data_IF_276687169020
#
_entry.id   IF_276687169020
#
_cell.length_a   1.000
_cell.length_b   1.000
_cell.length_c   1.000
_cell.angle_alpha   90.00
_cell.angle_beta   90.00
_cell.angle_gamma   90.00
#
_symmetry.space_group_name_H-M   'P 1'
#
loop_
_entity.id
_entity.type
_entity.pdbx_description
1 polymer ?
#
# COMPACT_ATOMS: atom_id res chain seq x y z
N UNK A 1 15.47 -4.50 -11.90
CA UNK A 1 16.43 -5.71 -11.94
C UNK A 1 17.58 -4.68 -13.13
N UNK A 2 18.14 -3.75 -12.97
CA UNK A 2 19.81 -3.39 -13.14
C UNK A 2 19.99 -3.51 -12.30
N UNK A 3 20.99 -4.81 -11.77
CA UNK A 3 22.03 -4.94 -10.95
C UNK A 3 23.15 -5.27 -11.89
N UNK A 4 23.99 -4.25 -12.52
CA UNK A 4 25.19 -3.96 -12.41
C UNK A 4 26.03 -3.78 -11.32
N UNK A 5 26.58 -4.38 -11.03
CA UNK A 5 27.74 -4.88 -9.95
C UNK A 5 29.06 -3.20 -11.00
N UNK A 6 29.54 -2.54 -9.84
CA UNK A 6 30.53 -1.59 -10.20
C UNK A 6 30.59 -1.09 -8.11
N UNK A 7 31.02 -2.00 -7.66
CA UNK A 7 31.90 -1.63 -6.41
C UNK A 7 32.66 -0.21 -6.26
N UNK A 8 32.66 0.74 -5.45
CA UNK A 8 33.28 1.72 -4.78
C UNK A 8 32.72 2.99 -5.42
N UNK A 9 32.06 3.67 -3.86
CA UNK A 9 31.60 5.10 -4.06
C UNK A 9 29.73 5.13 -4.13
N UNK A 10 28.85 4.98 -2.88
CA UNK A 10 27.85 5.84 -2.51
C UNK A 10 27.67 5.71 -1.23
N UNK A 11 27.74 6.69 -0.68
CA UNK A 11 27.26 7.19 0.60
C UNK A 11 25.68 7.51 0.70
N UNK A 12 25.26 7.02 1.72
CA UNK A 12 23.22 7.00 2.01
C UNK A 12 22.40 6.43 0.89
N UNK A 13 22.34 4.95 0.35
CA UNK A 13 20.90 4.63 0.36
C UNK A 13 19.91 4.35 1.55
N UNK A 14 19.86 5.59 1.82
CA UNK A 14 18.51 5.54 2.19
C UNK A 14 17.08 5.57 1.24
N UNK A 15 16.84 4.47 1.23
CA UNK A 15 16.19 4.35 0.03
C UNK A 15 14.66 4.18 1.32
N UNK A 16 14.24 5.42 1.36
CA UNK A 16 12.93 5.44 1.93
C UNK A 16 11.61 5.16 1.18
N UNK A 17 11.34 3.99 0.93
CA UNK A 17 9.90 3.32 -0.03
C UNK A 17 9.13 3.52 1.28
N UNK A 18 8.51 4.98 1.09
CA UNK A 18 7.32 5.11 2.78
C UNK A 18 6.01 5.04 1.52
N UNK A 19 6.32 4.11 0.84
CA UNK A 19 4.88 3.32 0.76
C UNK A 19 4.45 1.77 1.35
N UNK A 20 3.92 2.05 2.46
CA UNK A 20 3.82 0.58 3.73
C UNK A 20 2.77 -0.40 2.85
N UNK A 21 3.51 -1.05 1.66
CA UNK A 21 2.94 -1.85 1.08
C UNK A 21 3.50 -3.52 1.95
N UNK A 22 2.17 -4.52 1.99
CA UNK A 22 2.59 -5.57 2.42
C UNK A 22 1.67 -6.83 1.12
N UNK A 23 2.35 -7.63 0.85
CA UNK A 23 2.22 -8.67 0.26
C UNK A 23 1.58 -10.31 1.13
N UNK A 24 0.09 -10.23 0.71
CA UNK A 24 -0.60 -11.50 1.11
C UNK A 24 -0.29 -12.93 0.27
N UNK A 25 0.06 -14.00 0.82
CA UNK A 25 0.92 -14.91 -0.07
C UNK A 25 -0.17 -15.67 -0.25
N UNK A 26 -0.58 -16.61 -1.56
CA UNK A 26 -1.46 -17.05 -2.19
C UNK A 26 -1.55 -18.59 -1.20
N UNK A 27 -2.46 -18.53 -0.34
CA UNK A 27 -3.06 -19.62 0.24
C UNK A 27 -3.25 -21.29 -0.33
N UNK A 28 -2.82 -21.59 -0.46
CA UNK A 28 -3.71 -23.06 -1.49
C UNK A 28 -4.07 -23.92 -0.35
N UNK A 29 -5.28 -24.34 -0.26
CA UNK A 29 -5.79 -25.27 0.26
C UNK A 29 -6.21 -26.27 -0.98
N UNK A 30 -5.59 -27.69 -0.67
CA UNK A 30 -5.89 -28.83 -1.54
C UNK A 30 -6.77 -29.58 -1.63
N UNK A 31 -7.15 -29.03 -0.11
CA UNK A 31 -8.30 -30.15 0.30
C UNK A 31 -9.68 -30.21 0.00
N UNK A 32 -9.99 -29.46 -1.59
CA UNK A 32 -11.09 -29.71 -2.47
C UNK A 32 -10.82 -29.11 -3.69
N UNK A 33 -11.65 -29.85 -4.75
CA UNK A 33 -11.57 -29.43 -5.76
C UNK A 33 -11.43 -27.71 -6.13
N UNK A 34 -12.73 -27.38 -5.68
CA UNK A 34 -13.30 -26.41 -5.86
C UNK A 34 -11.80 -25.29 -5.30
N UNK A 35 -11.06 -24.98 -3.98
CA UNK A 35 -10.22 -24.43 -3.62
C UNK A 35 -9.15 -24.30 -4.88
N UNK A 36 -8.96 -25.19 -5.42
CA UNK A 36 -7.75 -24.87 -6.71
C UNK A 36 -8.18 -24.53 -7.31
N UNK A 37 -9.32 -24.61 -7.95
CA UNK A 37 -10.16 -23.90 -9.03
C UNK A 37 -10.13 -22.63 -9.00
N UNK A 38 -10.23 -21.68 -7.53
CA UNK A 38 -10.16 -20.70 -7.00
C UNK A 38 -8.64 -20.17 -7.35
N UNK A 39 -7.74 -20.85 -7.01
CA UNK A 39 -6.72 -20.21 -6.98
C UNK A 39 -5.80 -20.09 -8.22
N UNK A 40 -6.99 -20.79 -9.22
CA UNK A 40 -5.81 -20.65 -10.86
C UNK A 40 -7.04 -20.19 -11.50
N UNK A 41 -8.18 -18.68 -11.22
CA UNK A 41 -8.85 -17.91 -11.36
C UNK A 41 -8.25 -16.39 -11.38
N UNK A 42 -7.77 -16.43 -10.14
CA UNK A 42 -7.46 -15.25 -9.28
C UNK A 42 -6.96 -15.53 -8.05
N UNK A 43 -6.72 -14.15 -7.50
CA UNK A 43 -7.01 -14.40 -5.60
C UNK A 43 -7.91 -14.45 -4.50
N UNK A 44 -7.65 -15.08 -3.61
CA UNK A 44 -8.67 -15.00 -2.76
C UNK A 44 -7.79 -14.08 -1.65
N UNK A 45 -9.36 -12.87 -1.55
CA UNK A 45 -8.49 -12.34 -0.45
C UNK A 45 -9.36 -12.17 0.97
N UNK A 46 -9.21 -11.69 2.02
CA UNK A 46 -9.03 -12.04 3.57
C UNK A 46 -10.87 -12.08 4.14
N UNK A 47 -11.98 -11.68 2.79
CA UNK A 47 -13.04 -11.36 3.02
C UNK A 47 -13.50 -12.63 2.28
N UNK A 48 -12.68 -13.52 1.58
CA UNK A 48 -13.29 -15.01 0.71
C UNK A 48 -13.46 -14.17 -0.85
N UNK A 49 -13.03 -13.05 -0.68
CA UNK A 49 -13.67 -12.52 -2.13
C UNK A 49 -12.89 -13.19 -3.22
N UNK A 50 -13.04 -13.51 -5.08
CA UNK A 50 -12.25 -13.90 -5.96
C UNK A 50 -11.80 -12.11 -6.54
N UNK A 51 -10.74 -12.14 -7.11
CA UNK A 51 -10.24 -10.83 -7.56
C UNK A 51 -9.74 -11.73 -8.63
N UNK A 52 -9.96 -11.16 -9.88
CA UNK A 52 -9.28 -11.82 -11.42
C UNK A 52 -7.70 -10.99 -11.29
N UNK A 53 -6.52 -12.20 -11.83
CA UNK A 53 -5.62 -11.55 -11.68
C UNK A 53 -5.14 -10.05 -12.71
N UNK A 54 -4.11 -9.37 -11.90
CA UNK A 54 -4.36 -8.25 -12.72
C UNK A 54 -5.27 -7.04 -12.05
N UNK A 55 -6.18 -7.61 -11.51
CA UNK A 55 -7.64 -6.81 -11.07
C UNK A 55 -6.32 -5.69 -9.89
N UNK A 56 -7.33 -4.64 -9.91
CA UNK A 56 -7.34 -3.34 -8.22
C UNK A 56 -8.14 -3.19 -7.64
N UNK A 57 -8.79 -3.26 -6.71
CA UNK A 57 -9.98 -2.51 -5.58
C UNK A 57 -8.71 -1.81 -4.56
N UNK A 58 -9.89 -1.20 -3.66
CA UNK A 58 -9.53 -0.62 -2.64
C UNK A 58 -10.49 -0.87 -1.65
N UNK A 59 -9.67 -1.16 -0.28
CA UNK A 59 -10.00 -1.68 0.83
C UNK A 59 -9.78 -1.16 1.77
N UNK A 60 -10.17 -0.37 2.76
CA UNK A 60 -9.56 0.54 4.09
C UNK A 60 -8.62 1.22 3.85
N UNK A 61 -8.52 1.87 2.77
CA UNK A 61 -7.39 2.68 2.28
C UNK A 61 -6.13 2.38 1.46
N UNK A 62 -6.36 0.96 1.31
CA UNK A 62 -5.35 0.04 0.96
C UNK A 62 -5.85 0.52 -1.11
N UNK A 63 -4.80 0.16 -1.92
CA UNK A 63 -5.18 0.23 -2.95
C UNK A 63 -4.19 -1.55 -3.04
N UNK A 64 -5.55 -2.32 -3.68
CA UNK A 64 -4.67 -3.92 -3.39
C UNK A 64 -4.89 -4.05 -5.10
N UNK A 65 -3.63 -5.23 -5.58
CA UNK A 65 -3.50 -5.60 -6.62
C UNK A 65 -3.13 -7.19 -6.65
N UNK A 66 -4.06 -7.69 -7.18
CA UNK A 66 -4.06 -9.49 -7.46
C UNK A 66 -2.94 -9.86 -8.64
N UNK A 67 -2.06 -10.15 -8.10
CA UNK A 67 -0.94 -10.54 -9.26
C UNK A 67 -0.65 -12.05 -8.51
N UNK A 68 0.37 -12.24 -9.87
CA UNK A 68 1.16 -14.49 -9.86
C UNK A 68 1.75 -13.97 -8.41
N UNK A 69 2.06 -13.53 -7.62
CA UNK A 69 2.66 -13.09 -6.60
C UNK A 69 1.66 -13.31 -5.02
N UNK A 70 0.45 -13.32 -5.35
CA UNK A 70 -0.38 -13.10 -4.50
C UNK A 70 -1.27 -11.54 -4.47
N UNK A 71 -1.28 -11.43 -3.27
CA UNK A 71 -2.19 -9.73 -3.49
C UNK A 71 -1.23 -9.17 -3.08
N UNK A 72 -0.78 -7.71 -3.60
CA UNK A 72 -0.22 -6.62 -2.88
C UNK A 72 -1.08 -5.59 -2.65
N UNK A 73 -1.21 -5.20 -1.40
CA UNK A 73 -1.44 -3.67 -0.91
C UNK A 73 -1.13 -2.49 -0.50
N UNK A 74 -1.43 -1.37 -0.93
CA UNK A 74 0.03 -0.91 -0.65
C UNK A 74 -1.39 0.81 -0.01
N UNK A 75 -0.79 1.16 1.30
CA UNK A 75 -1.35 2.01 2.00
C UNK A 75 -1.77 3.51 1.21
N UNK A 76 -2.98 3.93 0.54
CA UNK A 76 -3.35 5.15 0.30
C UNK A 76 -2.55 6.56 0.89
N UNK A 77 -2.48 6.20 2.17
CA UNK A 77 -2.25 7.27 3.34
C UNK A 77 -1.06 7.47 4.12
N UNK A 78 -0.15 8.23 3.73
CA UNK A 78 1.13 7.82 4.21
C UNK A 78 1.17 7.78 5.67
N UNK A 79 2.49 6.76 5.93
CA UNK A 79 2.26 6.91 7.38
C UNK A 79 2.55 7.82 8.67
N UNK A 80 4.35 9.11 7.79
CA UNK A 80 5.20 9.93 7.99
C UNK A 80 5.29 10.46 6.52
N UNK A 81 5.06 12.00 7.31
CA UNK A 81 4.88 12.73 6.22
C UNK A 81 6.33 14.29 7.09
N UNK A 82 6.99 14.13 6.66
CA UNK A 82 8.00 15.38 6.72
C UNK A 82 7.14 17.12 6.73
N UNK A 83 6.49 17.41 8.06
CA UNK A 83 6.05 18.80 8.12
C UNK A 83 6.78 19.64 9.28
N UNK A 84 6.46 20.91 9.09
CA UNK A 84 6.58 21.61 10.79
C UNK A 84 5.62 21.27 11.66
N UNK A 85 6.29 22.04 12.87
CA UNK A 85 5.83 21.45 13.91
C UNK A 85 4.34 22.41 13.96
N UNK A 86 4.27 22.86 13.66
CA UNK A 86 2.90 24.11 13.85
C UNK A 86 1.96 23.19 12.55
N UNK A 87 2.26 22.32 12.59
CA UNK A 87 1.51 21.28 11.20
C UNK A 87 1.24 20.06 11.74
N UNK A 88 0.11 19.07 11.24
CA UNK A 88 0.05 18.03 11.22
C UNK A 88 -0.90 17.62 10.48
N UNK A 89 -1.05 16.28 9.81
CA UNK A 89 -1.68 15.45 8.79
C UNK A 89 -3.07 15.19 9.82
N UNK A 90 -4.00 15.52 8.98
CA UNK A 90 -5.48 15.42 9.25
C UNK A 90 -5.58 14.36 8.11
N UNK A 91 -6.38 13.25 8.57
CA UNK A 91 -6.90 12.33 7.66
C UNK A 91 -7.90 11.63 7.43
N UNK A 92 -8.83 11.91 6.13
CA UNK A 92 -10.08 11.49 5.92
C UNK A 92 -10.35 10.10 5.23
N UNK A 93 -10.61 9.23 5.73
CA UNK A 93 -10.85 7.76 5.69
C UNK A 93 -11.79 7.50 4.95
N UNK A 94 -12.78 8.14 5.12
CA UNK A 94 -13.57 8.08 3.67
C UNK A 94 -13.30 8.46 2.38
N UNK A 95 -12.20 10.04 2.24
CA UNK A 95 -11.66 9.78 0.79
C UNK A 95 -10.47 9.02 0.30
N UNK A 96 -10.26 8.32 1.70
CA UNK A 96 -8.77 7.91 1.91
C UNK A 96 -7.74 8.76 1.13
N UNK A 97 -7.82 10.30 1.79
CA UNK A 97 -7.24 11.29 1.65
C UNK A 97 -6.67 12.01 2.91
N UNK A 98 -5.63 12.61 2.72
CA UNK A 98 -4.81 13.55 3.75
C UNK A 98 -4.77 15.08 3.42
N UNK A 99 -4.53 15.89 4.23
CA UNK A 99 -4.15 17.54 4.40
C UNK A 99 -3.33 17.42 5.59
N UNK A 100 -2.28 18.66 5.02
CA UNK A 100 -1.51 19.29 5.82
C UNK A 100 -2.29 20.49 6.81
N UNK A 101 -3.02 20.29 7.81
CA UNK A 101 -3.31 21.34 8.57
C UNK A 101 -2.39 22.00 9.66
N UNK A 102 -2.80 23.58 10.02
CA UNK A 102 -2.00 24.03 10.98
C UNK A 102 -2.94 23.45 12.63
N UNK A 103 -1.86 22.50 13.67
CA UNK A 103 -2.12 22.14 15.04
C UNK A 103 -3.48 23.51 15.69
N UNK A 104 -3.03 24.43 15.07
CA UNK A 104 -3.60 25.09 16.18
C UNK A 104 -5.25 25.68 15.77
N UNK A 105 -5.41 25.17 13.84
CA UNK A 105 -6.55 25.27 13.75
C UNK A 105 -6.74 24.81 12.40
N UNK A 106 -7.53 23.42 12.47
CA UNK A 106 -7.31 22.07 11.69
C UNK A 106 -7.71 22.54 10.08
N UNK A 107 -8.87 23.90 10.17
CA UNK A 107 -9.72 24.25 9.10
C UNK A 107 -8.71 25.22 8.09
N UNK A 108 -7.26 25.49 8.74
CA UNK A 108 -6.89 26.33 7.85
C UNK A 108 -5.46 25.44 7.10
N UNK A 109 -4.92 25.65 5.90
CA UNK A 109 -4.02 24.37 5.48
C UNK A 109 -2.64 24.94 5.56
N UNK A 110 -2.26 24.31 6.18
CA UNK A 110 -0.47 24.54 6.42
C UNK A 110 0.06 25.25 5.25
N UNK A 111 0.59 26.46 5.77
CA UNK A 111 1.36 27.38 4.56
C UNK A 111 2.63 27.10 3.92
N UNK A 112 3.50 25.91 4.50
CA UNK A 112 4.15 25.62 3.46
C UNK A 112 3.90 23.78 2.96
N UNK A 113 2.60 23.36 2.80
CA UNK A 113 2.43 22.03 2.38
C UNK A 113 2.81 21.87 0.76
#
# INVERSE_FOLDING_TARGET
MVCLLRVCILLFMVVSCNAECYIQKPEVDLSSAENITNHLQGCVDSDGVIHDFNSEWEKDCYNCLCALFGIRCCNKIPTVIEHPDECEMVVDKTTCSFTLALVSDHSKPCPFA
#
